data_IF_676803211422
#
_entry.id   IF_676803211422
#
_cell.length_a   1.000
_cell.length_b   1.000
_cell.length_c   1.000
_cell.angle_alpha   90.00
_cell.angle_beta   90.00
_cell.angle_gamma   90.00
#
_symmetry.space_group_name_H-M   'P 1'
#
loop_
_entity.id
_entity.type
_entity.pdbx_description
1 polymer ?
#
# COMPACT_ATOMS: atom_id res chain seq x y z
N UNK A 1 -17.19 -11.84 10.68
CA UNK A 1 -15.62 -10.68 11.12
C UNK A 1 -15.53 -9.89 9.87
N UNK A 2 -15.27 -9.91 8.26
CA UNK A 2 -15.27 -9.00 7.72
C UNK A 2 -17.08 -7.70 7.78
N UNK A 3 -17.79 -8.22 8.11
CA UNK A 3 -18.84 -7.29 8.95
C UNK A 3 -18.96 -7.24 9.85
N UNK A 4 -18.00 -7.18 10.98
CA UNK A 4 -17.77 -6.53 11.60
C UNK A 4 -16.80 -5.69 11.73
N UNK A 5 -15.79 -5.22 10.48
CA UNK A 5 -14.95 -4.33 10.27
C UNK A 5 -15.64 -3.09 9.74
N UNK A 6 -16.74 -3.39 9.16
CA UNK A 6 -17.62 -3.03 8.18
C UNK A 6 -18.48 -2.17 9.01
N UNK A 7 -19.09 -2.44 10.02
CA UNK A 7 -19.82 -2.22 11.07
C UNK A 7 -19.27 -1.21 11.78
N UNK A 8 -17.97 -1.63 12.14
CA UNK A 8 -16.83 -0.44 12.99
C UNK A 8 -16.95 0.63 11.63
N UNK A 9 -16.46 0.41 10.79
CA UNK A 9 -16.10 2.11 9.69
C UNK A 9 -17.77 3.29 9.78
N UNK A 10 -18.44 2.19 9.41
CA UNK A 10 -20.65 3.24 9.43
C UNK A 10 -20.26 3.42 10.71
N UNK A 11 -19.81 3.13 11.94
CA UNK A 11 -20.43 4.08 13.50
C UNK A 11 -18.95 4.72 13.03
N UNK A 12 -18.08 5.05 12.91
CA UNK A 12 -17.07 5.97 12.56
C UNK A 12 -17.39 7.11 11.57
N UNK A 13 -18.34 6.68 10.03
CA UNK A 13 -18.50 7.54 9.36
C UNK A 13 -19.28 8.63 9.96
N UNK A 14 -20.62 7.89 10.76
CA UNK A 14 -21.72 8.59 11.26
C UNK A 14 -20.68 9.56 12.10
N UNK A 15 -20.08 9.20 13.08
CA UNK A 15 -18.96 10.24 13.89
C UNK A 15 -18.38 10.77 13.13
N UNK A 16 -18.45 11.27 11.88
CA UNK A 16 -17.48 12.39 10.84
C UNK A 16 -15.67 11.90 10.84
N UNK A 17 -16.02 10.68 11.64
CA UNK A 17 -14.04 9.76 11.81
C UNK A 17 -14.21 8.94 10.35
N UNK A 18 -13.30 9.86 9.77
CA UNK A 18 -13.16 8.94 8.42
C UNK A 18 -11.48 7.91 8.32
N UNK A 19 -11.87 6.71 8.57
CA UNK A 19 -10.64 5.83 8.14
C UNK A 19 -10.86 4.71 7.47
N UNK A 20 -9.58 4.40 6.45
CA UNK A 20 -9.22 3.71 5.50
C UNK A 20 -9.22 2.36 6.11
N UNK A 21 -10.63 1.59 4.88
CA UNK A 21 -10.62 0.48 5.27
C UNK A 21 -9.35 -0.61 5.50
N UNK A 22 -8.67 -0.42 4.17
CA UNK A 22 -7.66 -1.21 4.39
C UNK A 22 -6.65 -1.19 4.97
N UNK A 23 -5.96 -0.26 5.40
CA UNK A 23 -5.28 0.16 6.74
C UNK A 23 -5.96 -0.45 8.22
N UNK A 24 -6.90 -0.01 8.51
CA UNK A 24 -7.64 -0.64 9.38
C UNK A 24 -7.78 -2.25 9.89
N UNK A 25 -8.08 -2.98 8.73
CA UNK A 25 -7.78 -4.21 8.40
C UNK A 25 -6.68 -4.58 8.43
N UNK A 26 -5.39 -4.51 8.36
CA UNK A 26 -4.52 -4.74 8.04
C UNK A 26 -3.95 -4.31 9.59
N UNK A 27 -3.97 -3.48 10.27
CA UNK A 27 -3.77 -3.14 12.16
C UNK A 27 -4.36 -4.44 12.37
N UNK A 28 -5.67 -4.64 12.53
CA UNK A 28 -6.36 -5.55 13.47
C UNK A 28 -6.13 -7.07 13.22
N UNK A 29 -5.85 -7.84 11.78
CA UNK A 29 -5.43 -8.69 11.48
C UNK A 29 -4.00 -9.01 11.89
N UNK A 30 -2.76 -8.04 11.83
CA UNK A 30 -1.74 -7.96 12.24
C UNK A 30 -1.30 -8.09 14.03
N UNK A 31 -2.85 -7.94 14.61
CA UNK A 31 -2.49 -8.12 16.10
C UNK A 31 -2.50 -9.39 16.72
N UNK A 32 -1.41 -9.85 17.18
CA UNK A 32 -1.64 -11.26 18.16
C UNK A 32 -2.07 -11.28 18.76
N UNK A 33 -3.61 -10.68 19.31
CA UNK A 33 -4.69 -11.05 19.97
C UNK A 33 -5.77 -11.47 18.89
N UNK A 34 -5.77 -11.15 18.41
CA UNK A 34 -6.72 -11.26 17.05
C UNK A 34 -7.22 -12.91 16.47
N UNK A 35 -8.81 -12.61 17.24
CA UNK A 35 -9.83 -12.17 16.78
C UNK A 35 -10.67 -11.25 18.17
N UNK A 36 -9.83 -10.79 18.88
CA UNK A 36 -10.55 -10.31 20.00
C UNK A 36 -10.94 -9.05 20.16
N UNK A 37 -11.70 -8.24 20.68
CA UNK A 37 -12.15 -6.84 21.01
C UNK A 37 -11.25 -5.96 21.34
N UNK A 38 -9.73 -6.61 21.97
CA UNK A 38 -8.86 -6.03 22.46
C UNK A 38 -8.13 -5.37 21.03
N UNK A 39 -7.85 -6.58 19.86
CA UNK A 39 -7.60 -6.16 18.41
C UNK A 39 -8.10 -5.01 17.65
N UNK A 40 -9.30 -4.76 18.10
CA UNK A 40 -9.99 -3.82 17.10
C UNK A 40 -9.43 -2.16 18.78
N UNK A 41 -9.68 -2.42 19.78
CA UNK A 41 -9.35 -1.19 20.29
C UNK A 41 -8.32 -0.84 20.31
N UNK A 42 -7.16 -1.74 20.09
CA UNK A 42 -5.96 -1.44 19.68
C UNK A 42 -5.91 -0.70 18.44
N UNK A 43 -6.55 -1.41 17.00
CA UNK A 43 -6.26 -0.28 16.10
C UNK A 43 -6.93 0.73 16.09
N UNK A 44 -7.99 0.91 16.85
CA UNK A 44 -8.67 2.43 17.08
C UNK A 44 -7.55 3.42 17.76
N UNK A 45 -6.89 2.87 18.70
CA UNK A 45 -5.97 3.77 19.85
C UNK A 45 -4.85 4.25 18.76
N UNK A 46 -4.45 2.98 17.91
CA UNK A 46 -2.90 3.87 16.90
C UNK A 46 -3.54 4.51 15.83
N UNK A 47 -4.69 4.57 15.54
CA UNK A 47 -5.41 5.82 14.78
C UNK A 47 -5.82 7.38 15.75
N UNK A 48 -5.43 7.41 16.80
CA UNK A 48 -6.06 8.25 17.76
C UNK A 48 -7.21 8.02 18.08
N UNK A 49 -8.05 7.59 18.02
CA UNK A 49 -9.67 7.43 18.25
C UNK A 49 -9.78 6.85 19.53
N UNK A 50 -10.21 7.89 20.48
CA UNK A 50 -10.29 7.51 22.05
C UNK A 50 -11.73 6.55 22.10
N UNK A 51 -11.58 5.47 22.63
CA UNK A 51 -12.45 4.53 22.39
C UNK A 51 -12.62 4.09 24.17
N UNK A 52 -13.98 3.07 24.30
CA UNK A 52 -13.92 2.84 25.85
C UNK A 52 -14.96 1.71 25.38
N UNK A 53 -14.49 0.29 26.28
CA UNK A 53 -15.14 -1.17 26.58
C UNK A 53 -15.75 -0.83 27.75
N UNK A 54 -17.17 -0.97 27.95
CA UNK A 54 -17.94 -1.17 29.45
C UNK A 54 -19.06 -2.25 29.45
N UNK A 55 -19.10 -2.77 30.29
CA UNK A 55 -19.81 -3.86 30.41
C UNK A 55 -21.67 -3.12 31.45
N UNK A 56 -22.44 -3.15 30.88
CA UNK A 56 -23.30 -2.54 31.45
C UNK A 56 -24.69 -3.67 31.39
N UNK A 57 -25.82 -3.65 32.56
CA UNK A 57 -26.91 -4.13 32.79
C UNK A 57 -27.49 -3.82 31.46
N UNK A 58 -28.48 -4.60 31.48
CA UNK A 58 -29.92 -4.45 30.67
C UNK A 58 -30.95 -3.70 31.31
N UNK A 59 -30.49 -3.02 32.48
CA UNK A 59 -31.26 -2.07 33.46
C UNK A 59 -30.43 -0.61 32.90
N UNK A 60 -29.61 -0.66 32.48
CA UNK A 60 -29.15 0.95 32.17
C UNK A 60 -28.83 1.11 30.84
N UNK A 61 -29.34 0.25 30.10
CA UNK A 61 -29.87 0.60 28.67
C UNK A 61 -30.19 1.81 28.05
N UNK A 62 -30.70 2.62 29.19
CA UNK A 62 -31.52 3.74 28.71
C UNK A 62 -30.55 4.95 29.20
N UNK A 63 -29.47 4.65 29.80
CA UNK A 63 -28.60 5.99 29.79
C UNK A 63 -27.10 5.92 28.85
N UNK A 64 -27.05 4.73 28.17
CA UNK A 64 -26.57 4.79 26.44
C UNK A 64 -27.13 5.84 25.67
N UNK A 65 -25.64 6.30 24.92
CA UNK A 65 -25.75 7.33 23.78
C UNK A 65 -26.94 6.45 22.96
N UNK A 66 -27.16 7.37 22.31
CA UNK A 66 -28.07 7.11 20.98
C UNK A 66 -27.70 6.22 20.10
N UNK A 67 -26.70 6.06 20.19
CA UNK A 67 -25.44 5.01 19.04
C UNK A 67 -24.14 5.06 19.71
N UNK A 68 -24.09 3.48 19.44
CA UNK A 68 -23.06 2.46 20.18
C UNK A 68 -23.09 1.38 19.35
N UNK A 69 -22.05 0.71 19.66
CA UNK A 69 -21.61 -0.64 19.34
C UNK A 69 -21.29 -1.94 20.46
N UNK A 70 -22.08 -3.04 20.10
CA UNK A 70 -22.23 -4.10 21.03
C UNK A 70 -21.62 -5.53 20.31
N UNK A 71 -21.45 -6.32 21.12
CA UNK A 71 -21.26 -7.68 20.53
C UNK A 71 -22.94 -8.33 20.73
N UNK A 72 -23.12 -8.82 19.33
CA UNK A 72 -24.35 -9.41 19.32
C UNK A 72 -24.86 -10.84 18.56
N UNK A 73 -25.11 -11.93 19.22
CA UNK A 73 -25.35 -12.98 18.91
C UNK A 73 -26.00 -13.41 17.84
N UNK A 74 -25.71 -13.76 17.09
CA UNK A 74 -26.26 -14.20 15.55
C UNK A 74 -26.91 -15.37 15.77
N UNK A 75 -27.34 -16.06 14.72
CA UNK A 75 -28.06 -17.59 14.45
C UNK A 75 -26.56 -18.31 13.96
N UNK A 76 -26.05 -19.71 14.74
CA UNK A 76 -25.06 -20.11 15.39
C UNK A 76 -23.96 -19.61 16.27
N UNK A 77 -24.74 -19.17 17.12
CA UNK A 77 -24.02 -18.94 17.99
C UNK A 77 -22.43 -18.04 17.71
N UNK A 78 -22.10 -17.67 16.93
CA UNK A 78 -21.67 -16.59 16.65
C UNK A 78 -21.43 -14.74 17.18
N UNK A 79 -20.68 -14.64 17.75
CA UNK A 79 -20.46 -12.92 17.72
C UNK A 79 -20.18 -12.49 17.30
N UNK A 80 -20.65 -11.05 16.39
CA UNK A 80 -20.19 -10.08 15.60
C UNK A 80 -20.57 -8.73 16.46
N UNK A 81 -19.59 -7.69 16.43
CA UNK A 81 -19.91 -6.58 16.21
C UNK A 81 -20.48 -5.51 15.74
N UNK A 82 -21.64 -5.34 16.20
CA UNK A 82 -22.67 -4.71 15.49
C UNK A 82 -22.68 -2.73 16.13
N UNK A 83 -23.26 -2.11 14.85
CA UNK A 83 -23.83 -0.77 15.40
C UNK A 83 -24.96 -0.67 15.61
N UNK A 84 -25.04 -0.33 16.86
CA UNK A 84 -26.61 -0.11 17.20
C UNK A 84 -27.14 1.35 17.41
N UNK A 85 -28.36 2.01 17.11
CA UNK A 85 -28.98 3.08 16.91
C UNK A 85 -30.74 2.87 17.64
N UNK A 86 -30.45 3.93 19.07
CA UNK A 86 -31.87 3.83 19.58
C UNK A 86 -32.75 4.42 18.66
N UNK A 87 -34.10 4.08 18.62
CA UNK A 87 -35.05 5.21 17.97
C UNK A 87 -36.35 4.80 18.57
N UNK A 88 -36.62 6.02 19.57
CA UNK A 88 -37.89 5.74 20.39
C UNK A 88 -38.39 4.80 21.30
N UNK A 89 -38.72 3.25 20.46
CA UNK A 89 -38.79 1.82 20.81
C UNK A 89 -38.27 0.55 20.27
N UNK A 90 -37.69 0.81 19.31
CA UNK A 90 -37.04 -0.04 18.66
C UNK A 90 -35.35 0.43 18.76
N UNK A 91 -34.33 -0.87 18.46
CA UNK A 91 -33.42 -0.39 18.23
C UNK A 91 -32.45 -0.73 16.68
N UNK A 92 -32.33 0.25 15.72
CA UNK A 92 -31.71 0.16 14.41
C UNK A 92 -30.30 -0.79 14.25
N UNK A 93 -29.97 -2.21 14.28
CA UNK A 93 -29.41 -2.65 14.06
C UNK A 93 -28.15 -2.29 12.44
N UNK A 94 -27.28 -2.12 12.29
CA UNK A 94 -26.24 -2.12 11.31
C UNK A 94 -26.93 -1.22 10.52
N UNK A 95 -27.92 -0.25 10.40
CA UNK A 95 -28.46 0.66 9.70
C UNK A 95 -29.60 -0.14 8.59
N UNK A 96 -29.89 -1.55 9.20
CA UNK A 96 -30.65 -2.37 8.29
C UNK A 96 -31.93 -3.43 8.67
N UNK A 97 -31.74 -3.82 10.30
CA UNK A 97 -32.19 -4.52 10.74
C UNK A 97 -33.18 -3.67 12.00
N UNK A 98 -34.78 -3.19 12.64
CA UNK A 98 -35.52 -2.83 12.96
C UNK A 98 -35.58 -3.84 13.97
N UNK A 99 -35.24 -3.73 15.52
CA UNK A 99 -35.02 -5.04 16.47
C UNK A 99 -36.04 -4.35 17.65
N UNK A 100 -36.95 -4.87 18.39
CA UNK A 100 -37.85 -4.63 19.38
C UNK A 100 -36.66 -4.53 20.65
N UNK A 101 -37.21 -3.99 21.80
CA UNK A 101 -36.11 -3.99 23.18
C UNK A 101 -35.74 -5.27 23.45
N UNK A 102 -37.13 -6.26 23.99
CA UNK A 102 -36.83 -7.73 24.24
C UNK A 102 -36.09 -8.29 23.18
N UNK A 103 -36.19 -8.57 22.07
CA UNK A 103 -35.66 -9.08 20.89
C UNK A 103 -33.95 -8.91 20.93
N UNK A 104 -33.99 -7.79 21.44
CA UNK A 104 -32.39 -7.16 21.26
C UNK A 104 -32.14 -7.29 22.30
N UNK A 105 -32.65 -7.19 23.76
CA UNK A 105 -31.41 -7.18 25.59
C UNK A 105 -31.83 -8.96 25.12
N UNK A 106 -32.14 -10.06 24.48
CA UNK A 106 -31.71 -11.45 24.46
C UNK A 106 -30.59 -11.67 23.29
N UNK A 107 -30.03 -10.73 22.51
CA UNK A 107 -29.53 -11.36 21.57
C UNK A 107 -27.79 -10.78 21.94
N UNK A 108 -28.38 -9.41 22.94
CA UNK A 108 -27.01 -8.79 22.99
C UNK A 108 -25.62 -9.31 24.09
N UNK A 109 -25.18 -8.75 24.08
CA UNK A 109 -23.80 -9.30 25.14
C UNK A 109 -23.38 -8.74 26.60
N UNK A 110 -24.02 -7.25 26.47
CA UNK A 110 -23.97 -6.40 27.75
C UNK A 110 -22.79 -5.56 27.39
N UNK A 111 -21.74 -5.81 26.89
CA UNK A 111 -20.36 -4.70 26.57
C UNK A 111 -20.66 -4.00 24.98
N UNK A 112 -20.59 -3.08 25.07
CA UNK A 112 -20.88 -1.57 24.61
C UNK A 112 -19.33 -0.98 24.80
N UNK A 113 -18.86 -0.86 23.49
CA UNK A 113 -17.92 -0.23 22.68
C UNK A 113 -18.11 1.67 22.47
N UNK A 114 -17.66 2.30 22.76
CA UNK A 114 -17.94 3.76 22.92
C UNK A 114 -16.95 4.67 22.38
N UNK A 115 -16.98 5.67 21.62
CA UNK A 115 -15.80 6.26 21.11
C UNK A 115 -16.47 7.96 21.27
N UNK A 116 -15.22 8.50 22.15
CA UNK A 116 -15.26 9.53 22.75
C UNK A 116 -14.45 10.65 21.25
N UNK A 117 -15.87 11.25 20.85
CA UNK A 117 -15.23 12.30 19.79
C UNK A 117 -14.05 13.88 20.33
N UNK A 118 -14.77 13.95 21.88
CA UNK A 118 -14.01 15.61 22.32
C UNK A 118 -11.87 15.03 21.94
N UNK A 119 -11.85 13.83 22.20
CA UNK A 119 -10.46 13.28 22.27
C UNK A 119 -10.10 13.04 21.13
N UNK A 120 -11.17 12.51 19.95
CA UNK A 120 -10.67 12.00 18.77
C UNK A 120 -9.78 12.85 17.64
N UNK A 121 -8.37 12.78 17.61
CA UNK A 121 -7.76 13.40 16.52
C UNK A 121 -8.23 12.70 15.16
N UNK A 122 -9.11 13.75 15.12
CA UNK A 122 -10.19 13.61 13.16
C UNK A 122 -8.97 14.08 12.09
N UNK A 123 -8.12 13.11 11.75
CA UNK A 123 -7.44 12.97 10.58
C UNK A 123 -8.33 13.20 9.80
N UNK A 124 -8.69 15.08 9.40
CA UNK A 124 -9.35 15.55 7.92
C UNK A 124 -8.26 14.89 6.75
N UNK A 125 -8.74 14.13 5.83
CA UNK A 125 -8.68 13.68 4.97
C UNK A 125 -7.95 14.44 3.73
N UNK A 126 -6.86 15.16 4.42
CA UNK A 126 -6.09 16.16 3.81
C UNK A 126 -6.14 15.72 2.18
N UNK A 127 -6.78 16.53 0.97
CA UNK A 127 -6.99 15.94 0.10
C UNK A 127 -5.53 15.59 -1.10
N UNK A 128 -4.86 14.59 -0.61
CA UNK A 128 -3.59 14.72 -1.53
C UNK A 128 -3.25 14.42 -2.81
N UNK A 129 -4.56 14.71 -3.35
CA UNK A 129 -4.30 15.25 -5.19
C UNK A 129 -3.66 16.67 -5.47
N UNK A 130 -3.58 17.37 -4.64
CA UNK A 130 -3.19 18.36 -4.90
C UNK A 130 -1.47 18.70 -4.64
N UNK A 131 -0.97 17.73 -3.59
CA UNK A 131 0.41 17.29 -3.56
C UNK A 131 1.19 16.67 -4.75
N UNK A 132 -0.03 15.80 -4.45
CA UNK A 132 0.60 14.83 -5.78
C UNK A 132 1.02 15.33 -7.16
N UNK A 133 -0.30 16.51 -7.45
CA UNK A 133 -0.30 17.91 -8.75
C UNK A 133 0.47 18.21 -8.45
N UNK A 134 0.96 19.13 -7.32
CA UNK A 134 2.15 19.79 -7.47
C UNK A 134 3.48 19.47 -7.22
N UNK A 135 3.85 18.05 -7.36
CA UNK A 135 4.98 17.26 -6.71
C UNK A 135 5.02 17.24 -8.55
N UNK A 136 4.15 16.59 -8.87
CA UNK A 136 4.04 16.16 -10.45
C UNK A 136 4.83 17.54 -11.27
N UNK A 137 4.16 18.43 -11.40
CA UNK A 137 4.61 19.94 -11.95
C UNK A 137 5.58 20.19 -11.46
N UNK A 138 6.47 20.23 -9.96
CA UNK A 138 7.60 20.45 -9.90
C UNK A 138 8.51 19.20 -10.57
N UNK A 139 8.42 18.06 -10.82
CA UNK A 139 9.16 17.03 -11.66
C UNK A 139 9.09 17.49 -13.03
N UNK A 140 8.24 17.82 -13.62
CA UNK A 140 7.93 17.94 -15.43
C UNK A 140 8.96 19.64 -15.40
N UNK A 141 8.81 20.53 -14.62
CA UNK A 141 9.54 21.60 -14.76
C UNK A 141 11.24 21.38 -14.77
N UNK A 142 11.32 20.96 -13.71
CA UNK A 142 12.70 20.04 -13.54
C UNK A 142 13.38 19.71 -15.13
N UNK A 143 12.77 18.49 -15.31
CA UNK A 143 12.76 17.74 -16.54
C UNK A 143 12.69 18.61 -18.03
N UNK A 144 12.17 19.83 -17.99
CA UNK A 144 11.87 21.14 -18.87
C UNK A 144 13.52 21.55 -18.92
N UNK A 145 13.39 22.26 -17.75
CA UNK A 145 14.73 23.15 -17.69
C UNK A 145 16.17 22.04 -17.99
N UNK A 146 16.09 20.30 -17.44
CA UNK A 146 16.94 19.89 -18.08
C UNK A 146 17.39 19.61 -19.50
N UNK A 147 16.42 19.25 -20.09
CA UNK A 147 16.18 19.20 -21.86
C UNK A 147 17.10 20.08 -22.09
N UNK A 148 16.68 21.74 -21.76
CA UNK A 148 17.47 23.06 -22.51
C UNK A 148 18.77 23.09 -22.14
N UNK A 149 19.15 22.22 -20.52
CA UNK A 149 20.55 22.29 -20.87
C UNK A 149 21.54 21.24 -21.12
N UNK A 150 21.19 20.28 -21.42
CA UNK A 150 21.86 19.10 -22.00
C UNK A 150 21.74 18.43 -22.99
N UNK A 151 22.89 17.69 -23.69
CA UNK A 151 22.21 17.20 -25.06
C UNK A 151 21.54 16.35 -25.49
N UNK A 152 20.76 16.16 -26.53
CA UNK A 152 19.66 15.05 -26.29
C UNK A 152 19.68 13.75 -26.19
N UNK A 153 21.35 12.89 -26.49
CA UNK A 153 21.38 12.05 -26.11
C UNK A 153 21.78 11.01 -24.59
N UNK A 154 22.10 12.73 -23.87
CA UNK A 154 21.95 12.50 -21.80
C UNK A 154 20.77 12.86 -21.93
N UNK A 155 20.08 13.27 -22.60
CA UNK A 155 18.75 13.89 -22.03
C UNK A 155 17.86 12.64 -22.25
N UNK A 156 17.93 11.66 -23.58
CA UNK A 156 17.32 10.30 -23.47
C UNK A 156 17.90 9.35 -22.58
N UNK A 157 19.30 9.32 -22.03
CA UNK A 157 20.09 8.35 -21.18
C UNK A 157 19.18 8.78 -19.66
N UNK A 158 19.07 9.96 -19.23
CA UNK A 158 18.31 10.23 -18.44
C UNK A 158 16.90 9.36 -17.85
N UNK A 159 15.92 10.02 -19.13
CA UNK A 159 14.79 9.45 -19.32
C UNK A 159 14.64 8.10 -19.09
N UNK A 160 15.47 7.24 -19.44
CA UNK A 160 15.76 5.41 -19.49
C UNK A 160 16.05 5.52 -18.05
N UNK A 161 16.62 6.10 -17.47
CA UNK A 161 17.11 6.27 -15.98
C UNK A 161 16.05 5.86 -14.83
N UNK A 162 15.52 6.99 -15.42
CA UNK A 162 14.30 7.20 -14.91
C UNK A 162 12.93 6.41 -14.46
N UNK A 163 12.89 5.88 -16.03
CA UNK A 163 11.98 4.86 -15.97
C UNK A 163 12.24 3.35 -15.84
N UNK A 164 13.57 3.47 -15.34
CA UNK A 164 14.45 2.19 -15.10
C UNK A 164 14.49 2.17 -13.45
N UNK A 165 14.62 3.44 -12.75
CA UNK A 165 14.52 3.59 -11.29
C UNK A 165 13.02 3.24 -10.90
N UNK A 166 12.19 4.06 -11.90
CA UNK A 166 10.63 3.54 -11.58
C UNK A 166 10.14 2.21 -11.62
N UNK A 167 10.48 1.34 -12.67
CA UNK A 167 10.25 -0.18 -13.18
C UNK A 167 11.18 -1.09 -11.76
N UNK A 168 12.50 -0.57 -10.95
CA UNK A 168 12.98 -1.25 -10.11
C UNK A 168 12.03 -0.73 -8.66
N UNK A 169 11.98 -0.34 -8.64
CA UNK A 169 10.86 0.47 -6.82
C UNK A 169 9.67 -0.79 -7.16
N UNK A 170 9.08 -0.54 -8.48
CA UNK A 170 7.81 -1.42 -8.62
C UNK A 170 7.96 -2.67 -8.29
N UNK A 171 9.04 -3.38 -9.04
CA UNK A 171 9.61 -4.72 -8.74
C UNK A 171 10.01 -5.02 -7.33
N UNK A 172 10.80 -4.56 -6.49
CA UNK A 172 10.73 -4.15 -4.90
C UNK A 172 9.54 -4.78 -4.38
N UNK A 173 8.57 -3.25 -4.39
CA UNK A 173 7.42 -3.85 -3.74
C UNK A 173 6.74 -4.86 -3.40
N UNK A 174 6.82 -5.16 -5.14
CA UNK A 174 6.14 -6.61 -5.35
C UNK A 174 6.82 -7.83 -4.64
N UNK A 175 8.29 -7.85 -4.68
CA UNK A 175 8.89 -8.35 -3.58
C UNK A 175 8.80 -8.51 -2.58
N UNK A 176 8.61 -7.28 -1.55
CA UNK A 176 8.38 -7.03 -0.33
C UNK A 176 6.86 -7.39 0.01
N UNK A 177 6.14 -7.71 -0.64
CA UNK A 177 4.15 -8.28 -0.65
C UNK A 177 3.85 -6.93 -0.41
N UNK A 178 3.98 -5.35 -1.09
CA UNK A 178 3.50 -4.23 -0.58
C UNK A 178 2.55 -4.24 -1.89
N UNK A 179 1.35 -4.35 -0.90
CA UNK A 179 0.24 -4.37 -2.17
C UNK A 179 0.40 -2.75 -2.72
N UNK A 180 -0.26 -2.68 -3.61
CA UNK A 180 0.11 -1.85 -5.07
C UNK A 180 -0.73 -2.13 -6.17
N UNK A 181 -1.50 -0.73 -6.33
CA UNK A 181 -2.53 -0.82 -8.21
C UNK A 181 -1.80 -1.17 -8.72
N UNK A 182 -0.60 -0.36 -8.81
CA UNK A 182 0.05 -0.81 -10.29
C UNK A 182 0.75 -1.73 -10.64
N UNK A 183 0.74 -2.97 -9.47
CA UNK A 183 2.31 -3.94 -9.41
C UNK A 183 0.77 -5.08 -9.80
N UNK A 184 -0.96 -4.61 -8.93
CA UNK A 184 -1.69 -5.59 -9.17
C UNK A 184 -2.30 -5.92 -11.32
N UNK A 185 -2.27 -4.37 -11.15
CA UNK A 185 -2.85 -4.61 -12.84
C UNK A 185 -1.41 -5.13 -13.65
N UNK A 186 -0.19 -5.01 -13.39
CA UNK A 186 0.42 -5.43 -14.30
C UNK A 186 1.39 -6.92 -14.55
N UNK A 187 0.77 -7.11 -13.12
CA UNK A 187 1.05 -8.74 -12.64
C UNK A 187 -0.28 -9.78 -12.71
N UNK A 188 -1.14 -9.24 -12.85
CA UNK A 188 -2.52 -9.90 -12.78
C UNK A 188 -2.63 -11.02 -14.05
N UNK A 189 -1.56 -12.51 -14.26
CA UNK A 189 -2.16 -13.51 -15.18
C UNK A 189 -1.30 -14.22 -14.63
N UNK A 190 -2.24 -15.89 -15.17
CA UNK A 190 -2.10 -16.78 -14.48
C UNK A 190 -0.60 -17.51 -15.32
N UNK A 191 0.06 -16.49 -16.32
CA UNK A 191 1.78 -16.93 -16.51
C UNK A 191 2.36 -16.07 -16.33
N UNK A 192 1.72 -14.80 -15.49
CA UNK A 192 2.81 -13.64 -15.25
C UNK A 192 2.61 -13.63 -13.44
N UNK A 193 2.94 -14.49 -12.67
CA UNK A 193 3.31 -14.70 -11.89
C UNK A 193 4.29 -14.30 -10.87
N UNK A 194 4.74 -13.14 -10.67
CA UNK A 194 6.10 -12.23 -10.16
C UNK A 194 6.00 -13.13 -8.55
N UNK A 195 5.18 -14.27 -7.99
CA UNK A 195 5.00 -14.66 -6.68
C UNK A 195 6.17 -15.67 -6.56
N UNK A 196 7.34 -15.07 -6.20
CA UNK A 196 8.38 -15.94 -5.88
C UNK A 196 8.43 -16.27 -4.19
N UNK A 197 7.13 -16.51 -4.14
CA UNK A 197 6.52 -16.07 -2.41
C UNK A 197 6.81 -18.08 -1.90
N UNK A 198 7.07 -19.11 -2.93
CA UNK A 198 7.43 -20.40 -2.25
C UNK A 198 8.08 -20.86 -1.83
N UNK A 199 9.54 -20.56 -2.23
CA UNK A 199 10.96 -20.91 -2.49
C UNK A 199 11.64 -20.13 -1.59
N UNK A 200 12.46 -20.78 -0.76
CA UNK A 200 13.71 -20.20 0.37
C UNK A 200 14.91 -20.30 -1.05
N UNK A 201 14.84 -19.51 -1.83
CA UNK A 201 16.28 -18.81 -2.78
C UNK A 201 16.60 -17.46 -2.58
N UNK A 202 17.09 -17.61 -1.59
CA UNK A 202 17.31 -16.16 -0.73
C UNK A 202 19.11 -15.88 -1.72
N UNK A 203 19.27 -16.59 -2.96
CA UNK A 203 20.42 -16.34 -3.43
C UNK A 203 20.90 -15.14 -4.22
N UNK A 204 19.82 -14.61 -5.29
CA UNK A 204 20.56 -14.06 -6.09
C UNK A 204 19.41 -12.83 -6.90
N UNK A 205 18.10 -13.69 -7.54
CA UNK A 205 17.11 -12.89 -8.04
C UNK A 205 16.63 -11.75 -6.94
N UNK A 206 16.22 -11.91 -5.34
CA UNK A 206 16.18 -10.62 -4.77
C UNK A 206 17.26 -9.53 -5.16
N UNK A 207 18.42 -9.94 -4.95
CA UNK A 207 19.49 -8.87 -5.01
C UNK A 207 19.38 -7.96 -6.43
N UNK A 208 18.77 -8.88 -7.23
CA UNK A 208 18.77 -8.24 -9.07
C UNK A 208 17.94 -6.61 -8.78
N UNK A 209 16.65 -6.55 -7.87
CA UNK A 209 16.15 -5.27 -7.88
C UNK A 209 16.67 -4.26 -6.89
N UNK A 210 17.35 -4.85 -5.77
CA UNK A 210 18.63 -3.89 -5.27
C UNK A 210 19.67 -3.59 -5.96
N UNK A 211 20.25 -4.20 -7.06
CA UNK A 211 21.43 -4.03 -7.64
C UNK A 211 20.92 -2.84 -9.28
N UNK A 212 19.77 -3.15 -9.40
CA UNK A 212 19.24 -2.29 -10.45
C UNK A 212 18.72 -1.06 -10.06
N UNK A 213 17.99 -1.10 -8.86
CA UNK A 213 17.66 0.61 -8.07
C UNK A 213 19.26 1.21 -7.95
N UNK A 214 20.10 0.59 -7.44
CA UNK A 214 21.47 1.49 -6.90
C UNK A 214 21.76 1.84 -8.67
N UNK A 215 21.51 1.06 -9.35
CA UNK A 215 22.74 1.39 -10.77
C UNK A 215 21.97 2.42 -11.42
N UNK A 216 20.53 2.65 -11.72
CA UNK A 216 19.91 3.79 -12.04
C UNK A 216 19.49 4.96 -11.10
N UNK A 217 20.13 4.69 -9.72
CA UNK A 217 19.49 6.09 -9.02
C UNK A 217 21.25 6.48 -9.20
N UNK A 218 22.38 5.73 -9.11
CA UNK A 218 23.22 6.63 -9.05
C UNK A 218 23.56 7.03 -10.65
N UNK A 219 23.30 6.71 -11.89
CA UNK A 219 23.07 7.42 -12.80
C UNK A 219 22.39 8.28 -12.77
N UNK A 220 21.06 8.64 -12.19
CA UNK A 220 20.21 9.99 -12.09
C UNK A 220 21.01 10.96 -11.22
N UNK A 221 21.43 10.57 -9.91
CA UNK A 221 22.60 11.30 -9.51
C UNK A 221 23.84 12.12 -10.03
N UNK A 222 24.45 11.20 -10.67
CA UNK A 222 25.79 11.19 -11.20
C UNK A 222 25.18 12.28 -12.42
N UNK A 223 24.02 12.19 -13.37
CA UNK A 223 24.00 13.04 -14.55
C UNK A 223 23.45 14.40 -14.26
N UNK A 224 22.91 14.63 -13.36
CA UNK A 224 21.93 15.89 -12.43
C UNK A 224 23.19 16.63 -12.03
N UNK A 225 24.35 15.86 -11.46
CA UNK A 225 25.75 16.95 -11.09
C UNK A 225 26.73 17.06 -11.94
N UNK A 226 27.02 16.28 -12.76
CA UNK A 226 27.84 16.39 -14.21
C UNK A 226 27.21 17.24 -14.81
N UNK A 227 26.16 17.37 -15.51
CA UNK A 227 25.40 18.42 -16.06
C UNK A 227 25.89 19.75 -15.98
N UNK A 228 26.56 20.44 -14.47
CA UNK A 228 27.05 21.47 -14.16
C UNK A 228 28.53 21.55 -14.74
N UNK A 229 29.01 20.76 -14.55
CA UNK A 229 30.26 20.39 -14.62
C UNK A 229 31.39 20.17 -16.02
N UNK A 230 30.43 19.88 -16.90
CA UNK A 230 31.00 19.44 -18.46
C UNK A 230 32.33 18.30 -18.65
N UNK A 231 31.73 17.79 -17.74
CA UNK A 231 32.67 16.33 -17.60
C UNK A 231 31.64 15.09 -18.27
N UNK A 232 30.90 15.67 -19.34
CA UNK A 232 29.98 14.53 -19.75
C UNK A 232 30.84 12.96 -20.50
N UNK A 233 31.70 13.36 -21.05
CA UNK A 233 32.39 12.52 -22.03
C UNK A 233 33.19 11.65 -21.01
N UNK A 234 33.39 11.79 -19.87
CA UNK A 234 34.35 10.70 -18.72
C UNK A 234 33.21 9.85 -18.34
N UNK A 235 32.51 9.79 -17.85
CA UNK A 235 30.63 9.66 -17.61
C UNK A 235 30.31 8.66 -18.44
N UNK A 236 29.97 9.02 -19.70
CA UNK A 236 30.07 7.93 -20.61
C UNK A 236 30.84 6.89 -20.87
N UNK A 237 32.24 6.93 -20.28
CA UNK A 237 33.11 6.24 -20.88
C UNK A 237 32.91 5.51 -19.39
N UNK A 238 32.61 5.59 -18.66
CA UNK A 238 32.59 4.64 -17.45
C UNK A 238 31.33 3.94 -17.82
N UNK A 239 30.17 4.46 -17.97
CA UNK A 239 28.71 3.61 -18.27
C UNK A 239 29.03 2.64 -19.12
N UNK A 240 29.64 2.82 -20.78
CA UNK A 240 29.63 2.49 -21.14
C UNK A 240 30.75 0.42 -20.76
N UNK A 241 31.57 0.85 -20.19
CA UNK A 241 32.31 -0.40 -19.45
C UNK A 241 31.65 -0.98 -18.27
N UNK A 242 30.58 -0.30 -17.33
CA UNK A 242 29.82 -0.77 -16.95
C UNK A 242 28.58 -1.83 -17.02
N UNK A 243 28.09 -1.26 -18.44
CA UNK A 243 26.91 -1.72 -19.25
C UNK A 243 27.75 -3.53 -20.29
N UNK A 244 28.58 -3.07 -20.70
CA UNK A 244 29.23 -4.46 -21.38
C UNK A 244 29.44 -5.67 -20.13
N UNK A 245 29.72 -4.96 -18.85
CA UNK A 245 29.95 -5.77 -17.82
C UNK A 245 28.41 -6.12 -16.99
N UNK A 246 27.43 -6.14 -17.27
CA UNK A 246 25.91 -6.19 -17.09
C UNK A 246 25.66 -7.07 -18.15
N UNK A 247 25.71 -6.83 -19.15
CA UNK A 247 25.27 -6.94 -20.58
C UNK A 247 25.34 -9.60 -20.12
N UNK A 248 26.36 -10.20 -19.72
CA UNK A 248 26.16 -11.45 -19.24
C UNK A 248 25.56 -11.60 -17.91
N UNK A 249 25.17 -10.90 -17.12
CA UNK A 249 23.94 -10.47 -16.14
C UNK A 249 22.87 -10.92 -16.46
N UNK A 250 22.63 -10.05 -17.61
CA UNK A 250 21.03 -9.88 -18.46
C UNK A 250 21.44 -11.39 -19.30
N UNK A 251 21.77 -11.91 -19.58
CA UNK A 251 21.83 -12.88 -20.14
C UNK A 251 21.80 -14.12 -19.14
N UNK A 252 22.09 -14.07 -18.27
CA UNK A 252 22.04 -15.19 -17.35
C UNK A 252 20.77 -15.03 -16.33
N UNK A 253 20.00 -13.61 -16.72
CA UNK A 253 18.95 -13.26 -15.72
C UNK A 253 17.55 -14.17 -16.80
N UNK A 254 18.04 -13.97 -17.81
CA UNK A 254 16.93 -14.09 -18.74
C UNK A 254 16.87 -15.55 -19.07
N UNK A 255 18.01 -16.09 -18.95
CA UNK A 255 17.72 -17.94 -19.19
C UNK A 255 17.56 -18.57 -17.68
N UNK A 256 17.77 -17.94 -16.82
CA UNK A 256 17.04 -18.50 -15.57
C UNK A 256 14.76 -18.49 -15.32
N UNK A 257 14.87 -17.04 -16.02
CA UNK A 257 13.60 -17.13 -15.89
C UNK A 257 12.85 -18.06 -17.04
N UNK A 258 13.55 -18.07 -18.56
CA UNK A 258 12.71 -19.05 -19.51
C UNK A 258 12.93 -20.54 -19.07
N UNK A 259 13.88 -20.75 -18.83
CA UNK A 259 14.49 -22.26 -18.56
C UNK A 259 14.03 -23.23 -17.50
N UNK A 260 14.31 -22.16 -16.06
CA UNK A 260 14.26 -22.57 -14.78
C UNK A 260 12.68 -22.42 -14.27
N UNK A 261 12.43 -21.35 -14.31
CA UNK A 261 11.26 -21.05 -13.51
C UNK A 261 9.60 -21.43 -14.63
N UNK A 262 10.07 -20.89 -15.90
CA UNK A 262 9.26 -21.05 -16.99
C UNK A 262 8.03 -19.90 -17.06
N UNK A 263 8.51 -18.95 -16.34
CA UNK A 263 7.77 -17.74 -16.09
C UNK A 263 7.88 -16.68 -16.80
N UNK A 264 7.31 -15.72 -16.79
CA UNK A 264 8.14 -14.73 -17.41
C UNK A 264 7.74 -13.39 -16.03
N UNK A 265 8.65 -12.54 -15.85
CA UNK A 265 8.23 -11.39 -14.90
C UNK A 265 8.40 -10.09 -15.80
N UNK A 266 7.01 -9.32 -16.05
CA UNK A 266 6.87 -8.40 -17.09
C UNK A 266 7.82 -7.19 -16.60
N UNK A 267 8.00 -7.03 -15.06
CA UNK A 267 8.97 -6.11 -14.72
C UNK A 267 9.92 -6.21 -14.40
N UNK A 268 10.91 -7.62 -14.93
CA UNK A 268 12.16 -7.65 -15.03
C UNK A 268 12.36 -7.19 -16.08
N UNK A 269 11.76 -7.90 -17.43
CA UNK A 269 11.94 -7.70 -18.69
C UNK A 269 11.95 -6.06 -19.30
N UNK A 270 10.71 -5.33 -18.72
CA UNK A 270 10.85 -4.44 -18.53
C UNK A 270 12.68 -3.34 -18.47
N UNK A 271 13.35 -4.06 -17.51
CA UNK A 271 14.36 -3.31 -16.69
C UNK A 271 15.59 -3.91 -17.93
N UNK A 272 15.16 -5.31 -18.35
CA UNK A 272 16.08 -5.29 -19.55
C UNK A 272 16.08 -4.80 -20.77
N UNK A 273 14.85 -4.30 -21.22
CA UNK A 273 14.64 -3.78 -22.33
C UNK A 273 15.52 -2.25 -22.30
N UNK A 274 15.22 -1.76 -21.01
CA UNK A 274 16.24 -0.05 -20.88
C UNK A 274 17.27 -0.40 -20.54
N UNK A 275 17.57 -0.91 -19.71
CA UNK A 275 19.54 -1.34 -19.84
C UNK A 275 19.94 -2.17 -21.51
N UNK A 276 19.18 -3.02 -22.16
CA UNK A 276 19.55 -3.01 -23.72
C UNK A 276 19.55 -1.34 -24.22
N UNK A 277 18.51 -0.83 -24.24
CA UNK A 277 18.28 0.48 -24.95
C UNK A 277 19.16 1.73 -24.28
N UNK A 278 20.07 1.41 -23.59
CA UNK A 278 20.55 2.17 -22.27
C UNK A 278 22.12 1.93 -23.52
N UNK A 279 22.30 0.85 -23.21
CA UNK A 279 23.71 0.30 -24.15
C UNK A 279 23.66 0.83 -25.61
N UNK A 280 22.66 0.51 -25.85
CA UNK A 280 22.57 0.90 -27.77
C UNK A 280 23.13 2.41 -27.87
N UNK A 281 22.25 3.39 -26.93
CA UNK A 281 22.60 5.23 -27.33
C UNK A 281 24.07 5.03 -26.69
N UNK A 282 25.24 4.56 -26.11
CA UNK A 282 26.03 4.45 -25.62
C UNK A 282 27.14 4.39 -26.89
N UNK A 283 26.99 3.50 -27.64
CA UNK A 283 27.26 2.33 -28.55
C UNK A 283 27.64 3.01 -30.04
N UNK A 284 26.08 3.91 -30.41
CA UNK A 284 25.89 4.91 -31.10
C UNK A 284 26.94 6.16 -31.08
#
# INVERSE_FOLDING_TARGET
MVESISNILKYLQKKNIHLDRKEFSFQINSHPAFPSLLSIMSALNVNYISNFAIEIDNSEIDELPDDFMTFITIKDNKQELAFVEKTNQDFVINGRYKVNAKDFLSSWNNIVVLIDEDQSIVKKKADGRYKLMLAGSFVLIVLVYIYFKINLNSFIFLFLSLCGFFLAVVSLRKVFGIESPVVDKVCSGTYTDCSLSGDKTTGFVSHFGNFSLAYFLVNVISLLFLCNSGSEAVFFTIQKILLIIILPVIGYSLFYQLFKIKKVCPLCIGIIIILLLQTYILLI
#
